data_IF_245325712848
#
_entry.id   IF_245325712848
#
_cell.length_a   1.000
_cell.length_b   1.000
_cell.length_c   1.000
_cell.angle_alpha   90.00
_cell.angle_beta   90.00
_cell.angle_gamma   90.00
#
_symmetry.space_group_name_H-M   'P 1'
#
loop_
_entity.id
_entity.type
_entity.pdbx_description
1 polymer ?
#
# COMPACT_ATOMS: atom_id res chain seq x y z
N UNK A 1 0.98 -63.55 -17.93
CA UNK A 1 0.54 -62.89 -16.44
C UNK A 1 0.81 -62.17 -16.45
N UNK A 2 0.65 -60.34 -17.08
CA UNK A 2 0.79 -59.35 -17.26
C UNK A 2 -0.17 -58.50 -16.42
N UNK A 3 0.75 -58.42 -14.78
CA UNK A 3 0.92 -57.32 -13.53
C UNK A 3 0.50 -56.12 -14.73
N UNK A 4 -0.48 -55.70 -14.59
CA UNK A 4 -0.97 -53.91 -15.22
C UNK A 4 -1.06 -53.05 -13.42
N UNK A 5 0.20 -52.52 -13.05
CA UNK A 5 -0.33 -51.80 -12.04
C UNK A 5 -0.74 -50.08 -12.04
N UNK A 6 -1.50 -50.19 -11.60
CA UNK A 6 -1.84 -48.93 -11.49
C UNK A 6 -1.32 -47.87 -11.00
N UNK A 7 -0.52 -46.66 -11.83
CA UNK A 7 -0.07 -45.59 -10.94
C UNK A 7 -0.95 -44.45 -10.65
N UNK A 8 -1.23 -44.33 -9.35
CA UNK A 8 -1.46 -43.42 -9.04
C UNK A 8 -1.58 -41.76 -8.79
N UNK A 9 -1.62 -41.00 -9.80
CA UNK A 9 -1.29 -39.76 -9.89
C UNK A 9 -2.02 -38.89 -8.93
N UNK A 10 -1.15 -38.27 -7.78
CA UNK A 10 -1.55 -37.46 -7.17
C UNK A 10 -1.27 -36.08 -7.86
N UNK A 11 -2.52 -35.44 -7.70
CA UNK A 11 -2.62 -34.06 -8.54
C UNK A 11 -2.08 -33.40 -7.48
N UNK A 12 -1.36 -32.88 -7.26
CA UNK A 12 -1.10 -31.85 -6.04
C UNK A 12 -1.60 -31.09 -6.20
N UNK A 13 -2.62 -29.90 -6.21
CA UNK A 13 -3.06 -28.81 -6.56
C UNK A 13 -2.30 -27.67 -4.90
N UNK A 14 -1.02 -26.88 -5.94
CA UNK A 14 -0.91 -26.32 -5.55
C UNK A 14 -2.02 -24.63 -5.30
N UNK A 15 -2.50 -24.66 -4.47
CA UNK A 15 -3.10 -23.49 -4.53
C UNK A 15 -2.31 -22.48 -4.56
N UNK A 16 -2.12 -21.86 -5.58
CA UNK A 16 -1.78 -20.40 -5.20
C UNK A 16 -2.65 -19.21 -4.85
N UNK A 17 -2.14 -18.83 -3.77
CA UNK A 17 -3.52 -17.31 -3.31
C UNK A 17 -3.28 -16.46 -3.91
N UNK A 18 -3.83 -16.39 -5.08
CA UNK A 18 -3.40 -15.23 -5.76
C UNK A 18 -4.21 -14.12 -5.30
N UNK A 19 -3.36 -13.26 -4.33
CA UNK A 19 -3.75 -12.04 -3.39
C UNK A 19 -3.64 -11.04 -4.75
N UNK A 20 -4.91 -10.02 -4.97
CA UNK A 20 -4.81 -9.18 -5.78
C UNK A 20 -3.34 -8.11 -5.79
N UNK A 21 -2.23 -8.16 -6.42
CA UNK A 21 -1.54 -7.26 -6.47
C UNK A 21 -2.34 -5.75 -6.30
N UNK A 22 -0.96 -4.94 -5.84
CA UNK A 22 -1.22 -3.30 -5.69
C UNK A 22 -1.48 -2.49 -7.13
N UNK A 23 -1.78 -1.62 -7.44
CA UNK A 23 -1.07 -0.73 -8.53
C UNK A 23 -0.11 -0.16 -7.96
N UNK A 24 0.57 0.15 -8.69
CA UNK A 24 1.82 1.20 -8.15
C UNK A 24 2.35 2.33 -9.22
N UNK A 25 2.90 3.10 -8.72
CA UNK A 25 3.09 4.39 -9.19
C UNK A 25 3.99 4.85 -10.40
N UNK A 26 4.40 6.03 -10.49
CA UNK A 26 5.56 6.23 -11.61
C UNK A 26 7.26 5.85 -10.82
N UNK A 27 7.38 5.43 -9.60
CA UNK A 27 8.54 5.75 -8.57
C UNK A 27 8.41 4.19 -8.18
N UNK A 28 7.77 3.73 -8.88
CA UNK A 28 7.41 1.97 -8.10
C UNK A 28 7.13 1.78 -6.67
N UNK A 29 6.38 2.76 -5.98
CA UNK A 29 6.07 2.84 -5.01
C UNK A 29 4.30 2.60 -5.33
N UNK A 30 3.56 2.53 -3.81
CA UNK A 30 2.22 2.28 -3.64
C UNK A 30 1.02 2.86 -4.19
N UNK A 31 0.95 2.98 -5.20
CA UNK A 31 -0.43 3.62 -5.73
C UNK A 31 -1.86 3.75 -4.85
N UNK A 32 -2.10 5.03 -4.27
CA UNK A 32 -3.13 4.69 -3.89
C UNK A 32 -4.53 6.17 -3.89
N UNK A 33 -5.90 5.49 -4.24
CA UNK A 33 -6.76 6.46 -4.96
C UNK A 33 -7.17 7.37 -3.68
N UNK A 34 -7.10 8.47 -3.54
CA UNK A 34 -7.75 9.22 -2.63
C UNK A 34 -8.94 10.02 -3.02
N UNK A 35 -9.15 10.13 -4.06
CA UNK A 35 -10.61 10.56 -4.28
C UNK A 35 -11.35 9.20 -5.45
N UNK A 36 -13.04 9.44 -5.00
CA UNK A 36 -13.70 8.58 -6.13
C UNK A 36 -13.28 8.55 -7.86
N UNK A 37 -12.93 9.42 -7.96
CA UNK A 37 -12.91 10.31 -9.59
C UNK A 37 -11.12 9.81 -10.21
N UNK A 38 -10.52 9.23 -9.32
CA UNK A 38 -8.94 8.75 -9.19
C UNK A 38 -8.54 9.62 -9.82
N UNK A 39 -8.79 11.18 -9.70
CA UNK A 39 -8.11 12.23 -10.23
C UNK A 39 -6.94 12.73 -9.02
N UNK A 40 -6.87 12.43 -8.17
CA UNK A 40 -6.06 12.66 -7.19
C UNK A 40 -5.47 11.27 -6.57
N UNK A 41 -4.41 10.65 -6.53
CA UNK A 41 -3.36 9.68 -6.04
C UNK A 41 -2.47 10.28 -5.18
N UNK A 42 -2.00 9.14 -4.20
CA UNK A 42 -0.89 9.46 -3.75
C UNK A 42 -0.18 7.82 -4.14
N UNK A 43 1.24 8.95 -4.40
CA UNK A 43 2.45 7.18 -4.44
C UNK A 43 2.92 7.35 -3.21
N UNK A 44 3.04 5.79 -2.46
CA UNK A 44 3.60 5.76 -1.11
C UNK A 44 4.93 5.13 -1.39
N UNK A 45 5.90 5.69 -0.77
CA UNK A 45 7.58 4.92 -1.75
C UNK A 45 8.19 5.09 0.29
N UNK A 46 9.07 4.25 0.29
CA UNK A 46 9.92 3.89 1.74
C UNK A 46 11.07 4.58 0.95
N UNK A 47 11.70 5.50 2.27
CA UNK A 47 13.45 5.83 2.25
C UNK A 47 13.76 5.95 3.13
N UNK A 48 14.65 5.27 3.57
CA UNK A 48 15.10 5.24 4.93
C UNK A 48 14.06 4.78 5.87
N UNK A 49 14.34 5.56 6.86
CA UNK A 49 13.13 5.20 8.43
C UNK A 49 11.89 5.76 8.24
N UNK A 50 11.57 6.58 6.48
CA UNK A 50 10.08 7.31 6.44
C UNK A 50 9.68 6.56 5.38
N UNK A 51 8.35 6.84 5.55
CA UNK A 51 7.25 6.84 4.34
C UNK A 51 7.41 7.96 3.62
N UNK A 52 7.19 8.11 2.35
CA UNK A 52 6.91 9.32 1.92
C UNK A 52 5.48 9.03 0.93
N UNK A 53 4.40 9.89 0.93
CA UNK A 53 3.57 10.05 0.51
C UNK A 53 3.37 11.12 -0.62
N UNK A 54 3.68 11.16 -1.75
CA UNK A 54 3.63 12.54 -3.06
C UNK A 54 2.58 12.26 -3.45
N UNK A 55 1.91 13.03 -3.63
CA UNK A 55 0.43 13.52 -4.34
C UNK A 55 0.20 13.79 -5.54
N UNK A 56 -0.33 13.13 -6.78
CA UNK A 56 -0.01 12.84 -8.08
C UNK A 56 -1.66 13.11 -8.73
N UNK A 57 -1.68 13.68 -9.63
CA UNK A 57 -2.95 14.01 -10.45
C UNK A 57 -3.30 12.43 -11.09
N UNK A 58 -4.30 12.89 -12.01
CA UNK A 58 -4.95 11.63 -13.16
C UNK A 58 -3.43 10.90 -14.09
N UNK A 59 -2.84 12.27 -14.67
CA UNK A 59 -1.49 11.91 -15.32
C UNK A 59 -0.01 11.32 -14.77
N UNK A 60 -0.10 10.92 -12.90
CA UNK A 60 0.92 10.57 -12.23
C UNK A 60 2.13 11.41 -11.98
N UNK A 61 1.14 12.76 -12.35
CA UNK A 61 2.20 14.11 -11.97
C UNK A 61 2.40 14.35 -10.83
N UNK A 62 3.73 15.15 -10.32
CA UNK A 62 3.28 15.70 -8.61
C UNK A 62 2.78 17.08 -9.06
N UNK A 63 1.95 17.05 -7.57
CA UNK A 63 0.82 17.96 -7.20
C UNK A 63 1.59 18.80 -6.31
N UNK A 64 1.57 19.96 -5.91
CA UNK A 64 1.89 20.38 -5.23
C UNK A 64 1.16 20.52 -3.68
N UNK A 65 1.51 20.69 -2.70
CA UNK A 65 0.83 20.66 -1.24
C UNK A 65 0.91 22.16 -0.95
N UNK A 66 -0.48 22.36 -0.81
CA UNK A 66 -0.94 23.93 -0.04
C UNK A 66 -2.00 23.58 1.06
N UNK A 67 -3.09 23.94 0.58
CA UNK A 67 -3.86 23.76 2.12
C UNK A 67 -4.09 22.47 2.43
N UNK A 68 -3.64 21.32 1.55
CA UNK A 68 -4.13 19.88 1.86
C UNK A 68 -3.46 19.63 3.24
N UNK A 69 -3.96 18.43 4.38
CA UNK A 69 -3.70 18.47 5.56
C UNK A 69 -3.62 16.53 5.28
N UNK A 70 -3.12 15.95 6.23
CA UNK A 70 -3.08 14.70 6.51
C UNK A 70 -2.80 14.00 7.55
N UNK A 71 -3.38 13.22 8.27
CA UNK A 71 -3.42 12.86 9.36
C UNK A 71 -2.74 11.01 9.62
N UNK A 72 -2.01 10.71 9.84
CA UNK A 72 -1.93 8.96 9.94
C UNK A 72 -1.54 8.50 11.12
N UNK A 73 -1.88 7.29 11.41
CA UNK A 73 -1.82 6.03 12.61
C UNK A 73 -1.65 4.81 12.29
N UNK A 74 -0.77 4.26 12.82
CA UNK A 74 -0.24 2.91 12.94
C UNK A 74 -1.45 2.23 13.55
N UNK A 75 -1.53 0.94 12.63
CA UNK A 75 -3.00 -0.62 13.61
C UNK A 75 -2.07 -1.09 13.71
N UNK A 76 -1.58 -1.92 14.69
CA UNK A 76 -0.95 -2.90 14.65
C UNK A 76 -2.63 -4.22 15.28
N UNK A 77 -2.62 -4.83 16.23
CA UNK A 77 -3.74 -5.75 16.94
C UNK A 77 -5.19 -4.68 17.05
N UNK A 78 -6.27 -5.34 17.09
CA UNK A 78 -7.41 -4.70 17.30
C UNK A 78 -7.62 -3.52 17.91
N UNK A 79 -6.37 -3.35 19.29
CA UNK A 79 -7.10 -2.25 20.32
C UNK A 79 -6.00 -0.91 20.34
N UNK A 80 -5.00 -1.27 19.42
CA UNK A 80 -3.79 0.15 19.72
C UNK A 80 -3.44 1.10 18.46
N UNK A 81 -4.20 1.65 18.48
CA UNK A 81 -3.91 2.65 17.26
C UNK A 81 -2.74 4.00 18.08
N UNK A 82 -1.26 4.05 17.26
CA UNK A 82 -0.17 5.09 17.38
C UNK A 82 -0.49 6.36 16.26
N UNK A 83 -1.04 7.25 16.79
CA UNK A 83 -0.45 8.84 16.22
C UNK A 83 0.76 8.21 15.76
N UNK A 84 0.83 9.07 14.43
CA UNK A 84 2.17 9.21 13.48
C UNK A 84 2.66 10.89 13.59
N UNK A 85 3.83 11.37 13.48
CA UNK A 85 4.44 12.36 12.71
C UNK A 85 4.30 12.71 12.17
N UNK A 86 3.38 13.29 11.08
CA UNK A 86 2.95 13.65 9.40
C UNK A 86 3.93 15.33 9.57
N UNK A 87 4.67 15.31 8.28
CA UNK A 87 5.50 16.60 8.39
C UNK A 87 4.80 16.79 6.31
N UNK A 88 4.43 18.03 6.29
CA UNK A 88 3.97 18.53 5.13
C UNK A 88 5.83 18.73 4.20
N UNK A 89 5.50 18.53 3.36
CA UNK A 89 6.73 18.70 1.96
C UNK A 89 5.80 19.39 1.04
N UNK A 90 6.93 19.39 -0.07
CA UNK A 90 5.92 20.68 -1.56
C UNK A 90 5.66 20.02 -2.66
N UNK A 91 5.68 18.63 -2.33
CA UNK A 91 4.66 17.90 -3.06
C UNK A 91 4.31 16.55 -2.15
N UNK A 92 3.46 16.63 -1.03
CA UNK A 92 3.07 15.93 -0.29
C UNK A 92 3.39 15.30 0.89
N UNK A 93 3.52 14.29 1.79
CA UNK A 93 3.97 14.08 3.12
C UNK A 93 4.84 12.78 3.52
N UNK A 94 5.35 13.15 4.69
CA UNK A 94 6.43 12.29 5.35
C UNK A 94 5.91 11.47 6.61
N UNK A 95 6.16 10.67 6.98
CA UNK A 95 5.91 9.81 8.02
C UNK A 95 7.18 8.80 8.90
N UNK A 96 6.80 8.45 9.76
CA UNK A 96 8.25 7.40 10.00
C UNK A 96 7.24 6.64 9.62
N UNK A 97 8.22 5.47 9.61
CA UNK A 97 8.20 3.59 9.18
C UNK A 97 7.55 3.19 10.23
N UNK A 98 6.58 2.17 10.12
CA UNK A 98 5.84 1.44 11.41
C UNK A 98 6.45 -0.37 11.01
N UNK A 99 6.08 -1.15 12.38
CA UNK A 99 6.50 -2.27 11.92
C UNK A 99 5.97 -2.67 11.15
N UNK A 100 6.17 -3.95 10.48
CA UNK A 100 5.67 -5.03 9.56
C UNK A 100 4.61 -5.60 10.37
N UNK A 101 3.80 -5.58 8.99
CA UNK A 101 2.52 -6.16 10.01
C UNK A 101 1.32 -5.39 10.02
N UNK A 102 1.74 -3.75 10.54
CA UNK A 102 0.52 -2.94 10.62
C UNK A 102 -0.26 -1.97 9.70
N UNK A 103 -1.47 -1.77 9.94
CA UNK A 103 -2.00 -1.31 9.22
C UNK A 103 -2.01 0.46 9.56
N UNK A 104 -1.60 0.97 8.16
CA UNK A 104 -1.31 2.86 7.89
C UNK A 104 -2.66 2.91 7.66
N UNK A 105 -3.16 3.68 8.74
CA UNK A 105 -4.56 4.49 8.46
C UNK A 105 -4.32 6.38 8.45
N UNK A 106 -4.86 6.92 7.05
CA UNK A 106 -4.62 8.24 6.39
C UNK A 106 -5.90 8.56 6.50
N UNK A 107 -5.83 10.00 7.26
CA UNK A 107 -7.23 11.07 6.61
C UNK A 107 -6.49 12.24 5.99
N UNK A 108 -7.04 12.15 4.54
CA UNK A 108 -6.45 13.39 4.29
C UNK A 108 -7.62 13.92 3.68
N UNK A 109 -7.46 15.18 3.69
CA UNK A 109 -8.31 16.54 3.66
C UNK A 109 -7.45 17.36 2.42
N UNK A 110 -8.64 17.99 1.74
CA UNK A 110 -7.66 18.90 0.24
C UNK A 110 -7.80 20.26 1.12
N UNK A 111 -8.78 20.94 2.13
CA UNK A 111 -8.24 21.69 2.91
C UNK A 111 -8.90 21.52 4.81
N UNK A 112 -8.57 22.45 5.48
CA UNK A 112 -8.89 21.79 6.76
C UNK A 112 -10.20 21.70 7.21
N UNK A 113 -11.09 22.62 6.37
CA UNK A 113 -12.80 21.89 6.95
C UNK A 113 -13.06 21.01 6.02
N UNK A 114 -12.45 20.40 4.84
CA UNK A 114 -13.02 19.37 4.24
C UNK A 114 -13.12 18.01 4.61
N UNK A 115 -14.01 17.52 3.85
CA UNK A 115 -14.75 16.07 4.66
C UNK A 115 -13.07 15.25 4.59
N UNK A 116 -13.03 14.50 5.79
CA UNK A 116 -11.70 13.35 5.63
C UNK A 116 -12.18 12.57 4.55
N UNK A 117 -11.48 12.12 3.87
CA UNK A 117 -10.88 10.98 2.99
C UNK A 117 -10.29 9.71 3.79
N UNK A 118 -10.29 8.73 4.13
CA UNK A 118 -10.21 7.88 4.95
C UNK A 118 -8.85 6.77 3.52
N UNK A 119 -7.95 6.54 3.76
CA UNK A 119 -7.16 5.90 3.16
C UNK A 119 -6.53 4.56 4.38
N UNK A 120 -6.74 3.30 3.50
CA UNK A 120 -5.66 2.44 4.32
C UNK A 120 -5.05 1.45 3.47
N UNK A 121 -3.47 0.88 4.09
CA UNK A 121 -3.23 -0.14 3.18
C UNK A 121 -2.25 -0.91 4.15
N UNK A 122 -1.58 -2.15 4.21
CA UNK A 122 -1.15 -3.08 5.11
C UNK A 122 0.45 -2.44 4.47
N UNK A 123 1.31 -2.42 5.89
CA UNK A 123 2.85 -2.51 5.55
C UNK A 123 3.15 -4.01 6.22
N UNK A 124 3.68 -4.47 5.10
CA UNK A 124 3.45 -5.83 5.33
C UNK A 124 5.09 -6.53 4.59
N UNK A 125 6.02 -6.56 5.32
CA UNK A 125 7.33 -6.66 4.46
C UNK A 125 7.93 -8.08 4.26
N UNK A 126 6.61 -8.94 4.32
CA UNK A 126 7.36 -10.16 4.06
C UNK A 126 7.21 -10.05 2.34
N UNK A 127 8.26 -11.21 1.87
CA UNK A 127 8.16 -11.12 0.27
C UNK A 127 7.76 -12.26 -0.50
N UNK A 128 6.80 -11.61 -1.26
CA UNK A 128 5.77 -12.25 -2.01
C UNK A 128 6.59 -13.22 -3.09
N UNK A 129 5.99 -14.60 -3.00
CA UNK A 129 6.34 -15.72 -3.49
C UNK A 129 6.39 -15.40 -4.87
N UNK A 130 5.88 -14.73 -5.82
CA UNK A 130 5.40 -14.13 -7.43
C UNK A 130 6.24 -13.41 -7.80
N UNK A 131 6.29 -12.23 -7.15
CA UNK A 131 7.08 -11.08 -7.17
C UNK A 131 8.31 -10.80 -7.09
N UNK A 132 8.74 -11.78 -5.89
CA UNK A 132 10.38 -11.28 -4.98
C UNK A 132 10.31 -9.86 -4.61
N UNK A 133 8.93 -9.12 -4.69
CA UNK A 133 8.60 -7.60 -3.79
C UNK A 133 8.53 -7.93 -2.47
N UNK A 134 8.37 -6.80 -1.34
CA UNK A 134 7.61 -7.01 -0.30
C UNK A 134 5.73 -6.95 -0.70
N UNK A 135 4.86 -7.54 0.17
CA UNK A 135 3.89 -7.84 -0.22
C UNK A 135 2.82 -6.33 0.39
N UNK A 136 3.45 -5.49 0.90
CA UNK A 136 2.87 -4.01 0.45
C UNK A 136 3.09 -3.75 -0.98
N UNK A 137 3.67 -3.93 -1.74
CA UNK A 137 4.44 -3.45 -2.98
C UNK A 137 4.13 -5.13 -4.31
N UNK A 138 3.28 -5.81 -4.04
CA UNK A 138 3.11 -7.30 -4.77
C UNK A 138 2.60 -6.38 -6.01
N UNK A 139 2.94 -6.60 -6.96
CA UNK A 139 2.58 -6.31 -8.46
C UNK A 139 1.89 -7.46 -9.54
N UNK A 140 1.94 -8.53 -8.27
CA UNK A 140 1.16 -10.01 -9.06
C UNK A 140 -0.15 -10.12 -9.30
N UNK A 141 -0.67 -10.11 -10.79
CA UNK A 141 -1.97 -10.02 -11.21
C UNK A 141 -2.13 -11.67 -11.90
#
# INVERSE_FOLDING_TARGET
MKHLLPLIFSLVTLQAFAHEGVDLGPNGGRLLVIDKKASLKGEVRVKGDQFHLTLLDSQQKALPVTAQTLTAHSRGSIVTSTKLTVVKTSHGFTFPLVRSGAWIVMQYRAAAESKPITIRFPYDTSTCSGCQKAEWLCGCR
#
